data_IF_456107211584
#
_entry.id   IF_456107211584
#
_cell.length_a   1.000
_cell.length_b   1.000
_cell.length_c   1.000
_cell.angle_alpha   90.00
_cell.angle_beta   90.00
_cell.angle_gamma   90.00
#
_symmetry.space_group_name_H-M   'P 1'
#
loop_
_entity.id
_entity.type
_entity.pdbx_description
1 polymer ?
#
# COMPACT_ATOMS: atom_id res chain seq x y z
N UNK A 1 12.79 26.96 -6.47
CA UNK A 1 13.41 26.22 -7.74
C UNK A 1 12.39 25.65 -8.59
N UNK A 2 11.91 25.90 -9.59
CA UNK A 2 11.20 25.20 -10.94
C UNK A 2 12.01 24.18 -11.39
N UNK A 3 11.10 23.19 -11.43
CA UNK A 3 11.12 21.87 -12.23
C UNK A 3 11.87 22.31 -13.69
N UNK A 4 12.83 22.26 -14.46
CA UNK A 4 12.53 22.10 -15.91
C UNK A 4 12.18 21.24 -16.57
N UNK A 5 11.38 21.14 -17.01
CA UNK A 5 10.71 19.89 -17.94
C UNK A 5 11.43 19.75 -18.87
N UNK A 6 12.05 18.42 -19.54
CA UNK A 6 12.29 18.37 -20.57
C UNK A 6 11.27 18.14 -21.96
N UNK A 7 11.55 18.65 -23.02
CA UNK A 7 10.88 18.97 -24.10
C UNK A 7 10.83 17.42 -24.29
N UNK A 8 9.60 16.52 -25.08
CA UNK A 8 9.55 15.15 -25.03
C UNK A 8 9.38 14.17 -23.75
N UNK A 9 9.49 14.91 -22.93
CA UNK A 9 9.00 13.82 -21.57
C UNK A 9 7.38 13.76 -21.30
N UNK A 10 6.56 13.86 -21.97
CA UNK A 10 5.21 13.73 -22.10
C UNK A 10 4.25 14.05 -23.72
N UNK A 11 3.72 13.20 -23.52
CA UNK A 11 2.68 13.16 -24.20
C UNK A 11 1.20 13.38 -24.43
N UNK A 12 0.43 13.66 -25.05
CA UNK A 12 -1.13 13.96 -25.19
C UNK A 12 -2.19 13.12 -25.66
N UNK A 13 -2.40 12.15 -25.56
CA UNK A 13 -3.19 10.95 -26.41
C UNK A 13 -4.57 11.16 -26.58
N UNK A 14 -5.18 12.11 -25.86
CA UNK A 14 -6.77 12.34 -25.49
C UNK A 14 -6.85 13.83 -25.98
N UNK A 15 -6.01 14.32 -26.30
CA UNK A 15 -5.65 15.95 -26.65
C UNK A 15 -6.38 16.89 -25.78
N UNK A 16 -7.13 16.29 -24.59
CA UNK A 16 -7.33 17.06 -23.06
C UNK A 16 -6.37 18.41 -22.62
N UNK A 17 -7.00 19.24 -22.36
CA UNK A 17 -5.91 19.92 -21.02
C UNK A 17 -6.24 19.38 -19.61
N UNK A 18 -4.83 18.77 -19.31
CA UNK A 18 -4.37 18.36 -18.57
C UNK A 18 -4.79 16.68 -18.15
N UNK A 19 -4.58 16.02 -19.48
CA UNK A 19 -4.55 14.71 -19.82
C UNK A 19 -3.39 14.14 -20.38
N UNK A 20 -1.96 14.96 -19.94
CA UNK A 20 -0.80 14.60 -20.20
C UNK A 20 -0.12 13.38 -19.56
N UNK A 21 0.05 12.39 -20.33
CA UNK A 21 1.02 11.03 -19.88
C UNK A 21 2.43 11.12 -20.39
N UNK A 22 2.93 10.69 -18.87
CA UNK A 22 4.81 10.52 -19.25
C UNK A 22 5.15 9.43 -20.55
N UNK A 23 5.94 10.30 -21.28
CA UNK A 23 6.20 9.18 -22.42
C UNK A 23 6.88 8.37 -22.45
N UNK A 24 7.64 8.04 -21.50
CA UNK A 24 7.85 6.52 -20.90
C UNK A 24 6.68 5.28 -20.44
N UNK A 25 6.16 5.73 -19.83
CA UNK A 25 4.50 5.11 -19.59
C UNK A 25 3.57 4.88 -20.67
N UNK A 26 3.88 5.86 -21.81
CA UNK A 26 3.27 5.25 -23.12
C UNK A 26 4.26 4.51 -24.29
N UNK A 27 5.22 4.38 -24.09
CA UNK A 27 6.31 3.44 -24.81
C UNK A 27 6.70 2.41 -23.85
N UNK A 28 6.19 2.35 -22.71
CA UNK A 28 5.83 0.93 -21.86
C UNK A 28 4.39 0.34 -22.79
N UNK A 29 3.35 1.42 -22.35
CA UNK A 29 1.94 0.13 -22.91
C UNK A 29 2.03 0.35 -24.04
N UNK A 30 2.66 1.00 -25.38
CA UNK A 30 2.63 0.57 -26.94
C UNK A 30 3.96 -0.80 -26.77
N UNK A 31 4.67 -0.78 -26.01
CA UNK A 31 5.47 -2.23 -26.03
C UNK A 31 4.69 -3.49 -25.29
N UNK A 32 3.86 -2.90 -24.18
CA UNK A 32 2.80 -4.34 -23.75
C UNK A 32 2.31 -5.00 -24.55
N UNK A 33 1.12 -4.12 -25.28
CA UNK A 33 0.32 -3.96 -26.65
C UNK A 33 0.97 -4.86 -27.76
N UNK A 34 2.18 -4.33 -28.20
CA UNK A 34 2.80 -5.76 -29.12
C UNK A 34 2.69 -6.51 -28.74
N UNK A 35 3.87 -6.78 -27.30
CA UNK A 35 4.23 -8.25 -26.46
C UNK A 35 2.69 -9.28 -26.66
N UNK A 36 1.60 -8.43 -26.24
CA UNK A 36 0.24 -9.27 -26.30
C UNK A 36 -0.27 -9.94 -27.71
N UNK A 37 0.17 -8.85 -28.95
CA UNK A 37 -0.07 -9.53 -30.48
C UNK A 37 0.66 -10.49 -30.52
N UNK A 38 2.22 -10.65 -30.34
CA UNK A 38 3.27 -11.19 -30.34
C UNK A 38 3.04 -13.04 -29.89
N UNK A 39 2.15 -12.73 -28.46
CA UNK A 39 1.86 -13.57 -27.71
C UNK A 39 0.37 -14.89 -28.58
N UNK A 40 -0.43 -13.40 -28.95
CA UNK A 40 -1.05 -14.47 -29.87
C UNK A 40 -1.52 -15.33 -30.87
N UNK A 41 0.14 -14.76 -31.43
CA UNK A 41 0.46 -16.24 -32.91
C UNK A 41 0.62 -17.40 -32.20
N UNK A 42 0.84 -17.25 -31.26
CA UNK A 42 1.22 -18.70 -30.81
C UNK A 42 2.45 -19.56 -31.09
N UNK A 43 2.79 -20.82 -30.99
CA UNK A 43 3.73 -21.74 -32.36
C UNK A 43 3.81 -21.27 -33.52
N UNK A 44 3.14 -20.25 -34.33
CA UNK A 44 3.57 -19.30 -35.37
C UNK A 44 4.68 -18.11 -35.24
N UNK A 45 5.59 -18.12 -34.44
CA UNK A 45 6.64 -16.89 -33.94
C UNK A 45 7.84 -17.10 -34.90
N UNK A 46 7.38 -16.73 -36.04
CA UNK A 46 8.34 -16.46 -37.34
C UNK A 46 9.07 -15.08 -36.95
N UNK A 47 10.13 -14.77 -37.90
CA UNK A 47 10.53 -13.06 -37.95
C UNK A 47 9.70 -12.05 -38.83
N UNK A 48 9.20 -13.27 -39.99
CA UNK A 48 8.64 -12.25 -40.46
C UNK A 48 6.70 -12.50 -40.01
N UNK A 49 6.15 -13.13 -39.52
CA UNK A 49 4.93 -12.99 -38.72
C UNK A 49 5.34 -12.01 -37.75
N UNK A 50 6.22 -12.10 -37.01
CA UNK A 50 6.41 -10.76 -35.70
C UNK A 50 6.40 -9.12 -36.87
N UNK A 51 7.13 -9.31 -37.23
CA UNK A 51 7.74 -7.96 -38.26
C UNK A 51 5.92 -7.88 -38.84
N UNK A 52 5.37 -8.67 -39.62
CA UNK A 52 3.92 -8.19 -39.96
C UNK A 52 2.94 -7.85 -38.77
N UNK A 53 2.46 -8.30 -37.97
CA UNK A 53 1.84 -8.55 -36.95
C UNK A 53 2.21 -7.20 -36.64
N UNK A 54 3.48 -6.54 -35.78
CA UNK A 54 3.96 -5.44 -35.87
C UNK A 54 3.27 -4.42 -36.64
N UNK A 55 3.56 -4.21 -37.99
CA UNK A 55 3.25 -3.18 -38.40
C UNK A 55 1.82 -3.35 -38.65
N UNK A 56 1.00 -4.16 -38.80
CA UNK A 56 -0.68 -4.34 -38.81
C UNK A 56 -1.56 -4.00 -37.34
N UNK A 57 -0.23 -3.78 -36.06
CA UNK A 57 -1.07 -3.46 -34.66
C UNK A 57 -1.57 -2.13 -34.78
N UNK A 58 -1.38 -1.08 -35.22
CA UNK A 58 -2.16 0.24 -34.71
C UNK A 58 -3.61 -0.02 -36.07
N UNK A 59 -3.39 -0.95 -36.89
CA UNK A 59 -4.65 -1.27 -37.57
C UNK A 59 -5.57 -2.36 -37.09
N UNK A 60 -4.95 -3.22 -36.11
CA UNK A 60 -5.96 -4.25 -35.34
C UNK A 60 -6.53 -3.26 -34.24
N UNK A 61 -6.10 -2.70 -33.60
CA UNK A 61 -6.31 -1.72 -32.87
C UNK A 61 -7.80 -0.67 -33.12
N UNK A 62 -7.62 -0.36 -34.22
CA UNK A 62 -8.34 0.69 -34.44
C UNK A 62 -9.93 0.12 -35.18
N UNK A 63 -9.56 -1.15 -35.77
CA UNK A 63 -10.66 -2.32 -35.67
C UNK A 63 -11.72 -2.66 -34.31
N UNK A 64 -10.85 -2.86 -33.23
CA UNK A 64 -11.29 -3.44 -31.98
C UNK A 64 -11.92 -1.88 -31.30
N UNK A 65 -11.62 -0.86 -31.39
CA UNK A 65 -12.12 0.51 -31.05
C UNK A 65 -13.26 0.70 -31.82
N UNK A 66 -13.46 0.33 -33.57
CA UNK A 66 -14.68 0.35 -34.04
C UNK A 66 -15.71 -0.49 -33.38
N UNK A 67 -15.28 -1.80 -33.52
CA UNK A 67 -16.10 -2.45 -33.21
C UNK A 67 -16.70 -2.36 -31.48
N UNK A 68 -15.79 -2.15 -30.87
CA UNK A 68 -16.52 -1.43 -29.53
C UNK A 68 -17.70 -0.91 -29.57
N UNK A 69 -17.30 0.47 -30.17
CA UNK A 69 -18.09 1.73 -30.55
C UNK A 69 -19.44 1.16 -31.31
N UNK A 70 -19.31 0.86 -32.11
CA UNK A 70 -20.48 -0.55 -32.55
C UNK A 70 -21.56 -0.85 -31.56
N UNK A 71 -21.41 -1.67 -31.21
CA UNK A 71 -21.60 -2.55 -30.18
C UNK A 71 -22.03 -1.16 -28.68
N UNK A 72 -21.76 -0.56 -28.50
CA UNK A 72 -22.25 0.70 -27.27
C UNK A 72 -21.21 -0.34 -26.23
N UNK A 73 -20.25 -1.04 -26.09
CA UNK A 73 -19.57 -1.29 -24.80
C UNK A 73 -19.01 -0.43 -24.20
N UNK A 74 -19.22 -0.06 -22.96
CA UNK A 74 -19.10 0.98 -22.12
C UNK A 74 -17.74 0.70 -21.37
N UNK A 75 -16.59 1.50 -21.95
CA UNK A 75 -15.52 1.55 -21.25
C UNK A 75 -15.17 1.78 -19.68
N UNK A 76 -15.56 0.53 -18.99
CA UNK A 76 -15.37 0.96 -17.46
C UNK A 76 -13.73 1.21 -17.50
N UNK A 77 -13.81 2.22 -17.71
CA UNK A 77 -12.05 2.83 -16.13
C UNK A 77 -12.04 2.82 -15.15
N UNK A 78 -11.37 2.15 -15.02
CA UNK A 78 -11.45 1.71 -13.22
C UNK A 78 -10.09 2.02 -12.76
N UNK A 79 -10.16 3.49 -12.23
CA UNK A 79 -9.10 4.03 -11.00
C UNK A 79 -9.05 2.60 -10.15
N UNK A 80 -7.82 1.90 -9.35
CA UNK A 80 -7.07 1.71 -8.11
C UNK A 80 -7.55 2.59 -7.13
N UNK A 81 -8.49 3.43 -6.31
CA UNK A 81 -8.80 4.09 -5.51
C UNK A 81 -8.63 2.66 -4.66
N UNK A 82 -7.70 3.31 -3.82
CA UNK A 82 -6.71 2.51 -2.52
C UNK A 82 -8.16 3.31 -1.79
N UNK A 83 -8.38 2.22 -1.06
CA UNK A 83 -9.59 2.61 -0.19
C UNK A 83 -9.42 3.04 1.25
N UNK A 84 -10.28 4.27 0.99
CA UNK A 84 -10.26 5.56 2.25
C UNK A 84 -10.34 5.44 3.45
N UNK A 85 -9.52 5.30 4.61
CA UNK A 85 -10.09 5.01 5.59
C UNK A 85 -11.05 6.63 6.59
N UNK A 86 -10.89 7.94 5.79
CA UNK A 86 -11.55 8.68 6.03
C UNK A 86 -13.02 8.05 5.74
N UNK A 87 -13.46 7.88 4.58
CA UNK A 87 -14.92 7.43 3.86
C UNK A 87 -15.33 6.02 4.67
N UNK A 88 -14.33 4.96 4.84
CA UNK A 88 -14.64 4.30 5.76
C UNK A 88 -15.02 5.02 7.65
N UNK A 89 -14.75 5.31 8.28
CA UNK A 89 -14.78 5.64 9.21
C UNK A 89 -16.26 6.96 9.60
N UNK A 90 -16.03 8.05 8.13
CA UNK A 90 -17.42 8.55 7.93
C UNK A 90 -18.99 7.36 7.70
N UNK A 91 -18.48 6.83 7.04
CA UNK A 91 -20.05 5.88 7.10
C UNK A 91 -19.66 4.96 7.92
N UNK A 92 -19.22 4.45 9.18
CA UNK A 92 -19.55 4.20 10.46
C UNK A 92 -19.86 5.17 11.01
N UNK A 93 -19.48 5.88 11.24
CA UNK A 93 -20.37 6.92 11.84
C UNK A 93 -21.45 7.39 11.65
N UNK A 94 -22.14 7.28 10.13
CA UNK A 94 -23.12 7.84 9.73
C UNK A 94 -23.88 6.58 10.16
N UNK A 95 -23.80 5.66 9.98
CA UNK A 95 -24.45 4.31 10.85
C UNK A 95 -24.49 3.88 12.54
N UNK A 96 -23.69 4.64 13.19
CA UNK A 96 -23.79 4.75 14.58
C UNK A 96 -24.54 5.96 14.80
N UNK A 97 -24.53 6.90 14.03
CA UNK A 97 -25.26 8.12 14.77
C UNK A 97 -26.39 8.13 15.20
N UNK A 98 -27.66 7.29 14.52
CA UNK A 98 -29.14 6.60 14.27
C UNK A 98 -28.85 5.45 15.54
N UNK A 99 -28.02 4.74 16.39
CA UNK A 99 -28.55 3.96 16.75
C UNK A 99 -27.55 4.70 18.68
N UNK A 100 -27.62 5.85 18.48
CA UNK A 100 -26.64 6.69 19.84
C UNK A 100 -26.24 5.81 20.55
N UNK A 101 -24.79 5.16 20.33
CA UNK A 101 -24.74 3.94 21.51
C UNK A 101 -24.39 4.17 22.98
N UNK A 102 -23.48 5.77 22.76
CA UNK A 102 -23.27 6.53 23.94
C UNK A 102 -23.93 6.77 24.88
N UNK A 103 -25.32 6.65 24.21
CA UNK A 103 -26.88 7.54 24.98
C UNK A 103 -27.34 5.87 26.25
N UNK A 104 -26.95 6.73 27.70
CA UNK A 104 -27.50 5.08 28.71
C UNK A 104 -29.06 5.05 28.31
N UNK A 105 -29.83 4.17 27.56
CA UNK A 105 -30.95 3.85 27.44
C UNK A 105 -31.40 2.83 28.27
N UNK A 106 -32.04 3.59 29.73
CA UNK A 106 -32.82 2.45 29.98
C UNK A 106 -33.80 0.75 29.59
N UNK A 107 -33.09 -0.13 30.04
CA UNK A 107 -33.62 -1.35 29.41
C UNK A 107 -32.48 -1.56 28.32
N UNK A 108 -31.88 -1.18 27.78
CA UNK A 108 -30.84 -1.89 26.77
C UNK A 108 -30.16 -3.32 27.07
N UNK A 109 -30.88 -4.10 26.62
CA UNK A 109 -30.08 -5.73 26.82
C UNK A 109 -29.44 -6.11 25.62
N UNK A 110 -28.90 -7.33 25.79
CA UNK A 110 -28.25 -7.66 24.46
C UNK A 110 -29.18 -8.58 24.16
N UNK A 111 -29.60 -9.08 23.01
CA UNK A 111 -31.08 -10.09 22.98
C UNK A 111 -30.49 -11.39 23.02
N UNK A 112 -28.93 -11.59 22.32
CA UNK A 112 -28.33 -13.04 22.69
C UNK A 112 -27.50 -12.94 23.47
N UNK A 113 -27.76 -12.05 24.83
CA UNK A 113 -26.40 -11.70 25.87
C UNK A 113 -27.19 -11.66 26.92
N UNK A 114 -28.10 -12.23 27.55
CA UNK A 114 -29.25 -11.93 28.96
C UNK A 114 -28.50 -12.26 30.19
N UNK A 115 -27.39 -12.88 30.31
CA UNK A 115 -27.01 -12.98 31.62
C UNK A 115 -25.87 -12.60 31.77
N UNK A 116 -24.66 -11.65 30.85
CA UNK A 116 -23.90 -10.63 31.37
C UNK A 116 -24.22 -9.92 32.43
N UNK A 117 -23.81 -10.58 33.96
CA UNK A 117 -24.20 -9.54 34.85
C UNK A 117 -22.77 -8.13 34.78
N UNK A 118 -21.93 -8.70 34.50
CA UNK A 118 -21.11 -7.49 34.21
C UNK A 118 -20.41 -7.09 33.21
N UNK A 119 -20.26 -5.59 32.96
CA UNK A 119 -19.76 -5.24 31.80
C UNK A 119 -18.16 -5.31 31.17
N UNK A 120 -18.30 -5.68 30.45
CA UNK A 120 -16.68 -6.26 29.88
C UNK A 120 -15.50 -5.28 30.00
N UNK A 121 -15.94 -4.02 30.74
CA UNK A 121 -15.34 -2.34 31.24
C UNK A 121 -15.41 -2.52 32.56
N UNK A 122 -15.96 -3.36 33.42
CA UNK A 122 -16.17 -3.67 34.30
C UNK A 122 -15.42 -4.85 34.98
N UNK A 123 -13.83 -4.71 35.04
CA UNK A 123 -13.16 -6.12 35.84
C UNK A 123 -12.37 -5.63 36.86
N UNK A 124 -11.76 -6.47 37.27
CA UNK A 124 -11.15 -6.16 38.81
C UNK A 124 -9.96 -6.39 38.17
N UNK A 125 -9.58 -4.26 38.78
CA UNK A 125 -8.41 -4.22 38.49
C UNK A 125 -7.21 -4.79 38.82
N UNK A 126 -7.36 -5.02 40.34
CA UNK A 126 -6.12 -5.56 40.54
C UNK A 126 -5.72 -7.19 40.49
N UNK A 127 -6.88 -7.85 40.07
CA UNK A 127 -6.70 -8.94 39.37
C UNK A 127 -5.89 -8.72 37.62
N UNK A 128 -5.99 -8.05 37.20
CA UNK A 128 -5.56 -7.45 36.15
C UNK A 128 -4.46 -7.31 35.59
N UNK A 129 -3.93 -5.79 37.09
CA UNK A 129 -2.82 -5.76 37.11
C UNK A 129 -1.47 -7.17 37.33
N UNK A 130 -1.88 -7.27 38.12
CA UNK A 130 -1.47 -9.00 39.05
C UNK A 130 -0.98 -10.53 37.44
N UNK A 131 -1.91 -9.88 36.40
CA UNK A 131 -2.29 -10.89 35.31
C UNK A 131 -1.09 -10.38 34.22
N UNK A 132 -1.47 -9.16 34.09
CA UNK A 132 -0.19 -7.84 33.05
C UNK A 132 1.31 -8.50 33.46
N UNK A 133 1.50 -7.89 34.70
CA UNK A 133 2.36 -8.24 35.92
C UNK A 133 3.43 -9.84 35.54
N UNK A 134 2.78 -10.64 35.68
CA UNK A 134 2.95 -11.99 35.77
C UNK A 134 3.31 -12.21 34.35
N UNK A 135 2.20 -11.58 33.45
CA UNK A 135 2.68 -11.97 31.87
C UNK A 135 3.95 -11.17 31.60
N UNK A 136 4.27 -9.92 31.76
CA UNK A 136 5.68 -9.53 31.48
C UNK A 136 6.78 -10.06 32.21
N UNK A 137 6.56 -10.24 33.31
CA UNK A 137 7.89 -11.23 33.97
C UNK A 137 8.38 -12.45 33.31
N UNK A 138 7.11 -13.17 32.89
CA UNK A 138 7.44 -14.33 32.19
C UNK A 138 8.38 -14.02 31.28
N UNK A 139 7.69 -12.65 30.08
CA UNK A 139 8.47 -12.72 28.92
C UNK A 139 9.67 -12.07 29.24
N UNK A 140 10.19 -11.13 30.18
CA UNK A 140 11.39 -10.70 30.13
C UNK A 140 12.10 -12.59 31.15
N UNK A 141 11.95 -13.50 31.04
CA UNK A 141 12.35 -14.55 31.37
C UNK A 141 13.52 -15.12 30.26
N UNK A 142 12.66 -14.76 29.07
CA UNK A 142 13.33 -15.45 27.66
C UNK A 142 14.09 -14.30 27.02
N UNK A 143 14.68 -13.12 27.77
CA UNK A 143 14.70 -11.80 26.65
C UNK A 143 16.60 -12.08 27.36
N UNK A 144 17.28 -12.07 26.98
CA UNK A 144 19.06 -11.80 27.06
C UNK A 144 19.36 -10.15 27.48
N UNK A 145 19.99 -10.03 29.08
CA UNK A 145 20.39 -8.98 29.33
C UNK A 145 20.16 -8.39 28.27
N UNK A 146 19.96 -6.78 28.28
CA UNK A 146 20.18 -4.99 27.42
C UNK A 146 21.39 -5.51 27.76
N UNK A 147 22.77 -5.53 26.66
CA UNK A 147 23.99 -4.54 27.58
C UNK A 147 23.52 -2.96 27.30
N UNK A 148 23.82 -2.54 28.69
CA UNK A 148 23.90 -1.23 28.66
C UNK A 148 24.81 0.06 28.32
N UNK A 149 24.59 -0.06 26.77
CA UNK A 149 26.28 0.70 26.28
C UNK A 149 25.77 2.28 27.05
N UNK A 150 26.67 2.39 28.54
CA UNK A 150 26.50 3.38 29.05
C UNK A 150 27.40 3.44 30.08
N UNK A 151 29.26 3.04 29.76
CA UNK A 151 29.71 3.54 31.14
C UNK A 151 31.29 4.07 29.73
N UNK A 152 31.09 5.62 30.17
CA UNK A 152 32.27 6.10 29.44
C UNK A 152 33.32 5.92 30.10
N UNK A 153 34.68 5.49 29.41
CA UNK A 153 36.17 6.00 29.20
C UNK A 153 36.42 6.44 30.94
N UNK A 154 37.61 5.56 31.19
CA UNK A 154 38.64 5.79 31.50
C UNK A 154 40.01 4.87 31.09
N UNK A 155 40.63 5.84 30.50
CA UNK A 155 41.47 5.52 29.80
C UNK A 155 42.76 5.77 30.89
N UNK A 156 43.89 5.14 31.81
CA UNK A 156 44.68 5.24 32.06
C UNK A 156 45.80 5.35 31.10
N UNK A 157 46.25 6.25 30.87
CA UNK A 157 47.85 5.91 29.98
C UNK A 157 48.96 6.20 31.33
N UNK A 158 49.49 4.90 31.06
CA UNK A 158 50.90 4.49 31.58
C UNK A 158 52.04 5.17 30.46
N UNK A 159 52.30 6.42 30.62
CA UNK A 159 53.59 6.51 30.00
C UNK A 159 54.94 5.82 30.59
N UNK A 160 55.68 4.83 29.33
CA UNK A 160 56.91 3.94 29.40
C UNK A 160 57.40 4.64 28.85
N UNK A 161 58.84 5.87 29.34
CA UNK A 161 59.76 6.09 28.67
C UNK A 161 60.59 5.14 27.75
N UNK A 162 61.26 5.32 26.86
CA UNK A 162 62.55 4.88 26.09
C UNK A 162 62.83 6.49 25.32
N UNK A 163 63.80 6.27 25.57
CA UNK A 163 65.17 7.75 25.63
C UNK A 163 66.03 7.12 24.44
N UNK A 164 65.92 7.98 23.22
CA UNK A 164 66.63 8.18 22.58
C UNK A 164 68.44 9.03 22.94
N UNK A 165 69.26 8.16 22.69
CA UNK A 165 70.87 8.70 22.31
C UNK A 165 71.70 8.33 21.62
N UNK A 166 71.66 8.06 20.48
CA UNK A 166 72.43 8.69 19.44
C UNK A 166 74.03 7.13 18.89
#
# INVERSE_FOLDING_TARGET
>A
MALKVRAGSFVNITGRKGENKAADLQKENQVMVLKDLIRGLGSNKTENSIITISKAAPVVKQICENVDTMLGVIDKKTRHKKRSFEDDVKEIIKELEPLKPWVNQTGRQLYSFKEIKKSPFSFDRSEFETSVTRTINRLKRDLPPLHNEGDEDEDEDEDEEDSDEQ
#
